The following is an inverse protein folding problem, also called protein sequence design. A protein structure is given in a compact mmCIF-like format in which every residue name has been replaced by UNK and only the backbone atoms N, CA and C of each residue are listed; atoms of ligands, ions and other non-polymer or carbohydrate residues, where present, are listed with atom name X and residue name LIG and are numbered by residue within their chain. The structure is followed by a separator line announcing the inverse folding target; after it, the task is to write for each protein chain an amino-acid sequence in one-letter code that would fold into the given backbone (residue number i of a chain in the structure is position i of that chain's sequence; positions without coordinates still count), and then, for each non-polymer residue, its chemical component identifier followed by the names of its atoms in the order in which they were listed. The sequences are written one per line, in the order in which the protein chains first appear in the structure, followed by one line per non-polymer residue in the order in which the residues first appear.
data_IF_526733985973
#
_entry.id   IF_526733985973
#
_cell.length_a   1.000
_cell.length_b   1.000
_cell.length_c   1.000
_cell.angle_alpha   90.00
_cell.angle_beta   90.00
_cell.angle_gamma   90.00
#
_symmetry.space_group_name_H-M   'P 1'
#
loop_
_entity.id
_entity.type
_entity.pdbx_description
1 polymer ?
#
# COMPACT_ATOMS: atom_id res chain seq x y z
N UNK A 1 57.62 -38.41 11.73
CA UNK A 1 56.74 -37.51 10.98
C UNK A 1 56.38 -37.70 9.34
N UNK A 2 55.54 -38.52 9.14
CA UNK A 2 55.41 -38.88 7.78
C UNK A 2 54.10 -38.14 7.40
N UNK A 3 54.34 -36.59 6.21
CA UNK A 3 53.42 -36.74 5.92
C UNK A 3 52.41 -37.27 4.86
N UNK A 4 51.11 -37.51 5.42
CA UNK A 4 50.28 -38.00 4.03
C UNK A 4 50.15 -37.33 3.22
N UNK A 5 50.11 -37.57 1.91
CA UNK A 5 49.72 -36.73 0.52
C UNK A 5 48.59 -36.41 0.48
N UNK A 6 48.26 -35.13 0.95
CA UNK A 6 46.43 -34.42 0.48
C UNK A 6 45.75 -35.02 -0.82
N UNK A 7 44.90 -36.02 -0.77
CA UNK A 7 44.71 -36.88 -1.49
C UNK A 7 43.73 -35.47 -2.22
N UNK A 8 44.13 -34.94 -3.16
CA UNK A 8 43.87 -34.62 -4.12
C UNK A 8 42.24 -34.71 -4.26
N UNK A 9 41.42 -33.45 -4.47
CA UNK A 9 39.68 -33.90 -4.64
C UNK A 9 39.70 -34.26 -5.93
N UNK A 10 38.87 -35.79 -5.66
CA UNK A 10 38.28 -36.23 -7.00
C UNK A 10 37.82 -35.20 -7.60
N UNK A 11 37.47 -35.67 -9.37
CA UNK A 11 36.80 -34.86 -10.33
C UNK A 11 35.74 -34.50 -9.90
N UNK A 12 34.97 -35.30 -9.40
CA UNK A 12 33.33 -35.44 -8.81
C UNK A 12 32.99 -34.24 -7.20
N UNK A 13 34.33 -33.66 -6.90
CA UNK A 13 33.84 -32.80 -6.14
C UNK A 13 34.41 -31.50 -6.32
N UNK A 14 35.23 -31.49 -7.77
CA UNK A 14 35.94 -30.12 -8.49
C UNK A 14 34.61 -29.79 -9.18
N UNK A 15 33.43 -30.63 -9.76
CA UNK A 15 32.46 -30.81 -10.29
C UNK A 15 31.10 -30.08 -9.28
N UNK A 16 31.11 -30.51 -8.14
CA UNK A 16 30.50 -29.94 -7.59
C UNK A 16 30.69 -28.50 -7.01
N UNK A 17 31.74 -28.58 -6.53
CA UNK A 17 32.64 -27.31 -6.01
C UNK A 17 32.18 -25.82 -7.20
N UNK A 18 32.44 -25.93 -8.13
CA UNK A 18 32.23 -25.45 -9.20
C UNK A 18 30.37 -25.17 -9.56
N UNK A 19 29.83 -26.34 -9.48
CA UNK A 19 28.33 -25.88 -9.78
C UNK A 19 27.74 -25.23 -8.45
N UNK A 20 27.67 -25.39 -7.49
CA UNK A 20 27.57 -25.19 -6.11
C UNK A 20 28.52 -23.27 -5.85
N UNK A 21 29.09 -23.23 -6.33
CA UNK A 21 30.06 -21.95 -6.94
C UNK A 21 28.88 -20.91 -8.16
N UNK A 22 28.69 -21.26 -8.86
CA UNK A 22 27.59 -20.98 -10.21
C UNK A 22 26.43 -20.30 -9.08
N UNK A 23 25.75 -21.67 -8.79
CA UNK A 23 24.81 -21.14 -7.55
C UNK A 23 24.94 -20.12 -7.02
N UNK A 24 25.82 -20.06 -5.96
CA UNK A 24 26.22 -19.30 -5.11
C UNK A 24 26.26 -17.62 -5.37
N UNK A 25 26.77 -17.48 -6.91
CA UNK A 25 26.88 -16.59 -7.86
C UNK A 25 25.19 -15.87 -8.39
N UNK A 26 24.35 -16.76 -7.81
CA UNK A 26 22.69 -16.76 -8.95
C UNK A 26 22.70 -17.07 -10.35
N UNK A 27 23.37 -18.01 -11.03
CA UNK A 27 23.30 -19.02 -11.99
C UNK A 27 22.44 -20.04 -11.79
N UNK A 28 21.40 -20.01 -11.77
CA UNK A 28 20.08 -21.53 -11.35
C UNK A 28 20.41 -22.23 -12.81
N UNK A 29 20.75 -21.83 -13.69
CA UNK A 29 20.67 -22.67 -14.94
C UNK A 29 22.05 -23.72 -15.00
N UNK A 30 22.49 -23.87 -13.73
CA UNK A 30 23.77 -24.68 -13.45
C UNK A 30 23.36 -26.08 -13.03
N UNK A 31 23.76 -27.43 -13.27
CA UNK A 31 23.09 -28.48 -13.38
C UNK A 31 24.38 -29.44 -13.32
N UNK A 32 23.82 -30.61 -12.33
CA UNK A 32 25.16 -31.66 -12.47
C UNK A 32 24.46 -32.61 -13.03
N UNK A 33 25.41 -33.37 -13.64
CA UNK A 33 25.12 -35.00 -14.63
C UNK A 33 24.91 -35.69 -13.72
N UNK A 34 23.67 -36.91 -14.01
CA UNK A 34 23.60 -37.91 -13.35
C UNK A 34 24.08 -39.27 -14.13
N UNK A 35 25.23 -38.98 -14.81
CA UNK A 35 26.01 -39.87 -15.14
C UNK A 35 26.20 -41.06 -13.97
N UNK A 36 26.13 -41.08 -12.94
CA UNK A 36 26.07 -42.47 -12.01
C UNK A 36 24.99 -43.21 -12.06
N UNK A 37 25.56 -44.28 -11.97
CA UNK A 37 24.49 -45.68 -12.11
C UNK A 37 23.30 -45.35 -10.92
N UNK A 38 21.72 -45.11 -11.24
CA UNK A 38 20.56 -45.12 -10.74
C UNK A 38 20.82 -45.89 -9.46
N UNK A 39 20.75 -45.06 -8.27
CA UNK A 39 21.07 -45.11 -7.16
C UNK A 39 21.85 -45.22 -6.37
N UNK A 40 22.89 -44.87 -6.69
CA UNK A 40 24.49 -44.11 -6.55
C UNK A 40 24.75 -43.04 -5.41
N UNK A 41 25.10 -42.59 -4.78
CA UNK A 41 24.82 -40.89 -4.08
C UNK A 41 25.57 -40.04 -4.34
N UNK A 42 25.99 -40.49 -5.81
CA UNK A 42 26.64 -39.60 -6.85
C UNK A 42 25.12 -38.80 -7.50
N UNK A 43 24.71 -40.35 -8.10
CA UNK A 43 23.05 -39.23 -8.59
C UNK A 43 21.68 -38.82 -8.08
N UNK A 44 22.04 -39.16 -6.75
CA UNK A 44 21.35 -38.61 -5.49
C UNK A 44 21.45 -37.41 -5.24
N UNK A 45 22.88 -36.87 -5.17
CA UNK A 45 23.64 -35.85 -5.09
C UNK A 45 22.67 -34.93 -6.10
N UNK A 46 23.53 -35.45 -7.43
CA UNK A 46 23.08 -34.50 -8.67
C UNK A 46 21.41 -34.13 -8.47
N UNK A 47 20.61 -35.32 -8.36
CA UNK A 47 19.15 -35.28 -8.24
C UNK A 47 18.80 -33.86 -7.73
N UNK A 48 19.29 -34.02 -6.01
CA UNK A 48 18.85 -32.52 -5.13
C UNK A 48 19.53 -31.53 -5.35
N UNK A 49 20.76 -31.72 -5.93
CA UNK A 49 21.27 -29.66 -6.09
C UNK A 49 20.45 -29.70 -7.40
N UNK A 50 20.19 -30.53 -8.14
CA UNK A 50 19.36 -29.95 -9.67
C UNK A 50 17.86 -29.38 -8.96
N UNK A 51 17.29 -30.21 -7.87
CA UNK A 51 16.04 -30.43 -7.77
C UNK A 51 16.29 -28.54 -6.94
N UNK A 52 17.15 -28.76 -6.12
CA UNK A 52 17.05 -27.48 -5.36
C UNK A 52 17.82 -26.12 -6.11
N UNK A 53 17.83 -25.84 -7.33
CA UNK A 53 18.51 -24.90 -8.63
C UNK A 53 17.52 -24.62 -8.70
N UNK A 54 16.69 -25.59 -9.35
CA UNK A 54 15.02 -25.12 -9.69
C UNK A 54 14.12 -24.62 -8.91
N UNK A 55 13.73 -25.17 -7.76
CA UNK A 55 13.47 -24.27 -6.91
C UNK A 55 13.59 -22.93 -6.43
N UNK A 56 15.10 -22.52 -6.32
CA UNK A 56 15.39 -21.18 -5.98
C UNK A 56 15.12 -20.53 -7.33
N UNK A 57 15.95 -20.89 -8.55
CA UNK A 57 15.49 -20.41 -9.79
C UNK A 57 13.76 -20.05 -9.76
N UNK A 58 13.06 -20.62 -9.32
CA UNK A 58 11.20 -20.23 -9.51
C UNK A 58 11.14 -19.43 -8.59
N UNK A 59 11.49 -19.55 -7.14
CA UNK A 59 11.60 -18.38 -6.13
C UNK A 59 12.28 -17.57 -6.45
N UNK A 60 12.80 -17.00 -6.90
CA UNK A 60 13.84 -15.74 -7.28
C UNK A 60 12.98 -15.28 -8.23
N UNK A 61 12.05 -16.13 -9.31
CA UNK A 61 11.51 -15.12 -10.87
C UNK A 61 10.37 -14.62 -9.94
N UNK A 62 9.73 -15.23 -8.80
CA UNK A 62 7.94 -14.94 -8.60
C UNK A 62 8.34 -13.85 -7.33
N UNK A 63 9.60 -13.77 -6.49
CA UNK A 63 10.10 -12.35 -5.59
C UNK A 63 10.00 -11.39 -6.76
N UNK A 64 10.42 -11.81 -7.55
CA UNK A 64 11.37 -10.22 -8.93
C UNK A 64 10.09 -9.72 -9.15
N UNK A 65 9.02 -10.67 -9.63
CA UNK A 65 7.76 -10.42 -10.63
C UNK A 65 6.72 -9.94 -9.43
N UNK A 66 6.35 -10.51 -8.65
CA UNK A 66 5.51 -10.05 -7.60
C UNK A 66 5.76 -8.35 -6.92
N UNK A 67 7.49 -8.34 -6.78
CA UNK A 67 8.01 -7.21 -6.68
C UNK A 67 7.95 -5.71 -7.89
N UNK A 68 8.08 -6.27 -8.95
CA UNK A 68 7.38 -5.39 -10.17
C UNK A 68 6.41 -5.01 -10.42
N UNK A 69 5.89 -6.05 -9.93
CA UNK A 69 4.34 -6.12 -10.44
C UNK A 69 3.39 -4.68 -8.80
N UNK A 70 3.68 -5.12 -7.67
CA UNK A 70 3.00 -4.33 -7.03
C UNK A 70 3.97 -3.00 -6.59
N UNK A 71 5.94 -2.69 -6.85
CA UNK A 71 5.97 -1.74 -6.84
C UNK A 71 6.40 -1.11 -7.85
N UNK A 72 6.39 -1.51 -8.94
CA UNK A 72 6.83 -0.84 -10.27
C UNK A 72 5.24 -0.57 -11.07
N UNK A 73 4.62 -1.43 -11.13
CA UNK A 73 3.53 -1.49 -11.96
C UNK A 73 1.94 -0.74 -10.97
N UNK A 74 2.02 -1.02 -9.66
CA UNK A 74 1.21 -0.71 -8.99
C UNK A 74 -0.20 -1.76 -8.99
N UNK A 75 0.15 -2.76 -9.62
CA UNK A 75 -0.70 -3.83 -9.61
C UNK A 75 -0.65 -4.84 -8.20
N UNK A 76 -1.65 -4.13 -7.35
CA UNK A 76 -1.20 -4.71 -6.10
C UNK A 76 -2.81 -6.03 -6.02
N UNK A 77 -2.32 -6.81 -5.54
CA UNK A 77 -3.13 -8.61 -5.24
C UNK A 77 -2.07 -9.57 -5.86
N UNK A 78 -0.73 -9.28 -6.73
CA UNK A 78 -0.04 -10.57 -6.94
C UNK A 78 0.61 -11.31 -5.83
N UNK A 79 0.76 -12.72 -6.14
CA UNK A 79 1.07 -13.48 -4.77
C UNK A 79 1.88 -14.29 -5.70
N UNK A 80 3.01 -14.77 -5.12
CA UNK A 80 4.46 -15.70 -5.48
C UNK A 80 3.66 -17.01 -4.98
N UNK A 81 4.07 -18.01 -6.29
CA UNK A 81 3.65 -19.25 -6.03
C UNK A 81 4.87 -20.01 -6.28
N UNK A 82 5.13 -20.62 -5.69
CA UNK A 82 6.54 -21.94 -5.68
C UNK A 82 5.92 -23.21 -5.32
N UNK A 83 5.70 -24.41 -6.15
CA UNK A 83 5.70 -25.69 -5.95
C UNK A 83 6.93 -26.05 -5.28
N UNK A 84 6.12 -27.29 -4.21
CA UNK A 84 7.20 -28.52 -3.64
C UNK A 84 7.94 -27.74 -2.67
N UNK A 85 7.85 -26.20 -2.41
CA UNK A 85 8.28 -25.75 -1.73
C UNK A 85 8.11 -25.73 0.17
N UNK A 86 9.07 -26.38 1.24
CA UNK A 86 8.70 -27.40 2.32
C UNK A 86 9.44 -26.27 3.55
N UNK A 87 9.05 -26.66 4.91
CA UNK A 87 10.22 -26.16 5.81
C UNK A 87 9.65 -24.18 6.27
N UNK A 88 11.12 -24.20 6.20
CA UNK A 88 11.63 -22.44 6.20
C UNK A 88 11.22 -21.36 4.88
N UNK A 89 11.53 -22.44 3.68
CA UNK A 89 11.31 -21.78 2.49
C UNK A 89 9.75 -21.79 2.27
N UNK A 90 8.88 -22.08 2.84
CA UNK A 90 7.48 -22.65 2.91
C UNK A 90 6.61 -21.23 3.82
N UNK A 91 7.63 -20.99 5.17
CA UNK A 91 7.27 -19.95 5.77
C UNK A 91 7.72 -19.00 5.14
N UNK A 92 9.33 -18.50 4.34
CA UNK A 92 9.38 -17.27 4.12
C UNK A 92 8.27 -17.18 2.62
N UNK A 93 7.95 -17.71 2.06
CA UNK A 93 6.94 -17.77 1.29
C UNK A 93 5.76 -17.13 1.41
N UNK A 94 4.99 -18.06 2.38
CA UNK A 94 4.03 -17.64 3.01
C UNK A 94 4.13 -15.61 3.54
N UNK A 95 4.58 -15.37 4.59
CA UNK A 95 5.42 -14.31 5.53
C UNK A 95 5.51 -13.11 3.99
N UNK A 96 5.76 -13.58 3.42
CA UNK A 96 6.04 -12.21 1.99
C UNK A 96 5.21 -12.27 1.09
N UNK A 97 4.43 -13.35 1.16
CA UNK A 97 2.95 -13.23 0.73
C UNK A 97 2.12 -12.17 1.35
N UNK A 98 1.91 -12.81 2.74
CA UNK A 98 1.08 -11.88 3.58
C UNK A 98 1.43 -10.52 3.83
N UNK A 99 2.92 -10.01 4.13
CA UNK A 99 3.18 -8.62 3.78
C UNK A 99 2.69 -7.89 2.75
N UNK A 100 2.70 -8.60 1.49
CA UNK A 100 2.17 -8.08 0.01
C UNK A 100 1.05 -8.00 0.08
N UNK A 101 -0.32 -9.24 0.42
CA UNK A 101 -1.30 -9.00 1.13
C UNK A 101 -2.03 -8.05 1.88
N UNK A 102 -1.46 -7.68 2.88
CA UNK A 102 -1.70 -6.63 3.94
C UNK A 102 -1.77 -5.00 3.23
N UNK A 103 -0.49 -4.94 2.68
CA UNK A 103 -0.54 -3.88 2.05
C UNK A 103 -1.25 -3.74 1.10
N UNK A 104 -1.60 -4.69 0.25
CA UNK A 104 -3.06 -4.63 -0.51
C UNK A 104 -4.03 -4.29 -0.66
N UNK A 105 -4.28 -5.12 0.82
CA UNK A 105 -5.89 -4.92 1.31
C UNK A 105 -5.45 -3.06 1.90
N UNK A 106 -4.96 -2.94 2.59
CA UNK A 106 -4.52 -1.55 2.99
C UNK A 106 -4.82 -0.43 1.89
N UNK A 107 -3.75 -0.55 0.81
CA UNK A 107 -3.66 0.21 0.33
C UNK A 107 -4.84 0.76 -0.89
N UNK A 108 -6.31 -0.52 -1.02
CA UNK A 108 -7.28 -0.52 -1.66
C UNK A 108 -8.10 -0.02 -0.66
N UNK A 109 -7.76 -0.30 0.73
CA UNK A 109 -9.26 0.39 1.40
C UNK A 109 -8.95 2.07 1.55
N UNK A 110 -7.81 2.68 1.78
CA UNK A 110 -7.51 3.54 1.41
C UNK A 110 -8.13 4.84 0.18
N UNK A 111 -7.81 3.74 -1.33
CA UNK A 111 -7.96 4.07 -2.36
C UNK A 111 -9.81 4.34 -2.77
N UNK A 112 -10.61 3.30 -1.64
CA UNK A 112 -11.66 3.22 -1.67
C UNK A 112 -12.46 4.60 -1.03
N UNK A 113 -12.20 4.97 0.07
CA UNK A 113 -12.26 6.21 0.79
C UNK A 113 -12.09 6.93 -0.02
N UNK A 114 -11.05 7.37 -0.39
CA UNK A 114 -10.51 8.74 -1.40
C UNK A 114 -11.17 8.74 -3.02
N UNK A 115 -11.60 8.00 -2.84
CA UNK A 115 -12.74 8.06 -4.24
C UNK A 115 -14.14 8.43 -3.83
N UNK A 116 -14.53 8.00 -2.67
CA UNK A 116 -15.85 7.88 -1.80
C UNK A 116 -15.40 9.84 -2.00
N UNK A 117 -14.56 10.09 -1.03
CA UNK A 117 -14.84 11.36 -0.67
C UNK A 117 -14.79 12.45 -2.51
N UNK A 118 -14.49 11.81 -3.48
CA UNK A 118 -14.28 12.63 -4.61
C UNK A 118 -15.39 12.34 -5.64
N UNK A 119 -16.30 11.57 -4.53
CA UNK A 119 -17.92 11.32 -5.59
C UNK A 119 -18.79 12.42 -4.62
N UNK A 120 -18.20 12.73 -3.02
CA UNK A 120 -18.82 13.83 -2.17
C UNK A 120 -19.57 12.57 -0.99
N UNK A 121 -19.20 11.52 -1.35
CA UNK A 121 -19.60 10.53 0.05
C UNK A 121 -18.37 10.53 1.12
N UNK A 122 -19.01 11.39 2.14
CA UNK A 122 -17.97 11.78 3.45
C UNK A 122 -18.72 10.68 4.34
N UNK A 123 -19.20 9.11 4.27
CA UNK A 123 -19.82 8.51 5.05
C UNK A 123 -18.96 7.43 5.47
N UNK A 124 -17.70 7.61 4.43
CA UNK A 124 -16.87 6.58 4.36
C UNK A 124 -15.02 7.06 5.04
N UNK A 125 -14.68 6.06 5.84
CA UNK A 125 -13.43 6.30 6.70
C UNK A 125 -12.70 4.74 6.22
N UNK A 126 -11.63 4.98 6.66
CA UNK A 126 -10.61 4.09 6.40
C UNK A 126 -10.86 3.27 7.56
N UNK A 127 -10.96 1.89 7.87
CA UNK A 127 -11.39 0.71 8.64
C UNK A 127 -10.48 -0.51 8.77
N UNK A 128 -9.41 -0.71 7.77
CA UNK A 128 -8.56 -1.70 7.67
C UNK A 128 -7.83 -1.43 8.75
N UNK A 129 -7.34 -2.54 9.45
CA UNK A 129 -6.48 -2.69 10.86
C UNK A 129 -4.78 -2.47 10.26
N UNK A 130 -4.60 -1.61 10.73
CA UNK A 130 -3.00 -0.98 10.77
C UNK A 130 -2.01 -0.80 12.10
N UNK A 131 -1.18 -0.44 11.71
CA UNK A 131 -0.03 -0.39 12.40
C UNK A 131 1.16 0.66 12.00
N UNK A 132 2.08 1.66 12.52
CA UNK A 132 2.91 2.52 12.36
C UNK A 132 2.85 3.58 11.31
N UNK A 133 3.67 3.74 10.13
CA UNK A 133 3.18 4.71 9.42
C UNK A 133 1.84 4.68 8.77
N UNK A 134 1.47 3.21 8.51
CA UNK A 134 0.35 2.97 8.44
C UNK A 134 -0.90 3.59 8.75
N UNK A 135 -0.64 3.28 10.37
CA UNK A 135 -2.19 3.87 11.39
C UNK A 135 -1.96 5.34 11.14
N UNK A 136 -0.70 6.08 10.88
CA UNK A 136 -0.68 7.58 10.98
C UNK A 136 -1.26 8.43 9.69
N UNK A 137 -1.28 7.20 8.44
CA UNK A 137 -1.79 7.89 7.20
C UNK A 137 -3.22 7.60 7.52
N UNK A 138 -3.74 6.22 8.17
CA UNK A 138 -4.98 6.38 8.46
C UNK A 138 -5.76 7.06 9.14
N UNK A 139 -5.13 7.63 10.70
CA UNK A 139 -6.02 8.84 10.91
C UNK A 139 -5.88 10.04 10.30
N UNK A 140 -4.38 10.27 9.38
CA UNK A 140 -4.56 11.50 8.75
C UNK A 140 -5.81 11.78 7.73
N UNK A 141 -6.16 10.61 7.36
CA UNK A 141 -7.22 10.73 6.21
C UNK A 141 -8.44 10.89 6.76
N UNK A 142 -8.92 10.03 7.75
CA UNK A 142 -9.87 9.91 8.59
C UNK A 142 -10.37 11.53 9.27
N UNK A 143 -9.28 11.90 9.97
CA UNK A 143 -9.37 13.38 10.34
C UNK A 143 -9.65 14.51 8.60
N UNK A 144 -9.19 14.44 7.74
CA UNK A 144 -9.84 14.94 6.89
C UNK A 144 -11.33 14.23 6.30
N UNK A 145 -11.14 13.30 6.25
CA UNK A 145 -12.65 12.86 6.12
C UNK A 145 -14.08 13.71 7.53
N UNK A 146 -13.62 13.86 8.61
CA UNK A 146 -14.21 14.22 9.50
C UNK A 146 -14.49 15.66 9.31
N UNK A 147 -13.63 16.52 8.53
CA UNK A 147 -13.10 17.58 8.72
C UNK A 147 -14.11 18.74 7.43
N UNK A 148 -14.01 17.17 6.10
CA UNK A 148 -14.38 17.89 5.15
C UNK A 148 -16.23 17.26 5.87
N UNK A 149 -16.99 16.60 6.45
CA UNK A 149 -17.79 16.00 6.70
C UNK A 149 -18.80 17.15 7.45
N UNK A 150 -17.90 17.34 8.32
CA UNK A 150 -18.11 19.11 9.34
C UNK A 150 -18.51 20.16 8.55
N UNK A 151 -17.73 20.60 7.33
CA UNK A 151 -17.80 21.35 6.62
C UNK A 151 -18.89 21.79 5.80
N UNK A 152 -19.11 20.50 5.16
CA UNK A 152 -20.29 20.27 4.54
C UNK A 152 -21.68 20.34 5.18
N UNK A 153 -21.83 19.91 6.48
CA UNK A 153 -22.98 20.18 7.23
C UNK A 153 -23.31 21.81 7.77
N UNK A 154 -22.06 22.62 8.18
CA UNK A 154 -21.83 23.89 8.53
C UNK A 154 -22.61 24.43 7.18
N UNK A 155 -22.08 24.29 5.83
CA UNK A 155 -22.58 25.60 5.06
C UNK A 155 -24.09 24.98 4.75
N UNK A 156 -24.01 23.72 5.10
CA UNK A 156 -26.00 23.40 5.01
C UNK A 156 -26.85 24.34 5.68
N UNK A 157 -26.38 24.00 7.08
CA UNK A 157 -26.51 25.13 8.15
C UNK A 157 -26.89 26.72 7.87
N UNK A 158 -25.67 26.96 7.68
CA UNK A 158 -25.86 28.56 7.59
C UNK A 158 -26.35 29.28 6.01
N UNK A 159 -26.40 27.94 4.86
CA UNK A 159 -27.38 27.98 3.79
C UNK A 159 -28.63 28.38 4.03
N UNK A 160 -29.06 27.42 4.62
CA UNK A 160 -30.52 27.31 5.20
C UNK A 160 -31.60 28.32 6.36
N UNK A 161 -30.67 28.90 6.97
CA UNK A 161 -30.68 29.81 7.95
C UNK A 161 -30.93 31.69 7.29
N UNK A 162 -29.54 31.23 6.43
CA UNK A 162 -29.59 32.93 5.98
C UNK A 162 -30.65 32.69 4.60
N UNK A 163 -31.00 32.13 3.48
CA UNK A 163 -31.71 32.04 2.89
C UNK A 163 -33.01 31.81 2.99
N UNK A 164 -33.24 30.49 3.37
CA UNK A 164 -34.39 29.65 3.49
C UNK A 164 -35.63 30.31 4.98
N UNK A 165 -34.94 30.99 5.75
CA UNK A 165 -35.20 31.49 7.37
C UNK A 165 -35.24 32.89 7.60
N UNK A 166 -34.12 33.68 6.71
CA UNK A 166 -34.25 35.12 6.94
C UNK A 166 -33.30 35.77 8.07
N UNK A 167 -32.37 34.26 8.58
CA UNK A 167 -31.53 34.70 9.70
C UNK A 167 -30.69 35.66 9.52
N UNK A 168 -30.29 36.79 9.91
CA UNK A 168 -29.14 37.50 9.96
C UNK A 168 -28.67 37.41 11.26
N UNK A 169 -26.98 36.88 11.03
CA UNK A 169 -26.20 36.69 11.87
C UNK A 169 -25.48 35.24 12.17
N UNK A 170 -25.81 34.26 11.29
CA UNK A 170 -25.63 32.99 11.01
C UNK A 170 -24.39 32.99 10.57
N UNK A 171 -23.12 32.28 11.74
CA UNK A 171 -21.92 31.59 11.26
C UNK A 171 -21.26 30.67 11.17
N UNK A 172 -20.56 30.27 10.00
CA UNK A 172 -20.17 28.97 10.07
C UNK A 172 -18.97 28.55 10.58
N UNK A 173 -18.73 27.75 11.80
CA UNK A 173 -17.97 27.45 12.69
C UNK A 173 -17.41 25.77 12.61
N UNK A 174 -16.57 25.27 12.18
CA UNK A 174 -15.68 23.99 12.21
C UNK A 174 -14.53 24.00 12.96
N UNK A 175 -14.78 22.82 14.05
CA UNK A 175 -13.83 22.58 14.76
C UNK A 175 -12.51 22.25 13.77
N UNK A 176 -11.36 22.79 14.30
CA UNK A 176 -10.04 22.00 14.08
C UNK A 176 -10.01 22.58 12.19
N UNK A 177 -10.14 23.27 11.96
CA UNK A 177 -10.26 24.03 10.67
C UNK A 177 -9.13 25.22 10.60
N UNK A 178 -8.17 24.35 9.46
CA UNK A 178 -7.11 25.64 9.68
C UNK A 178 -6.70 26.34 8.12
N UNK A 179 -5.76 26.61 7.86
CA UNK A 179 -4.96 27.24 6.36
C UNK A 179 -6.30 27.27 5.92
N UNK A 180 -6.36 26.79 4.70
CA UNK A 180 -6.92 27.02 3.65
C UNK A 180 -8.89 27.07 3.80
N UNK A 181 -9.24 26.28 4.76
CA UNK A 181 -10.23 26.04 5.40
C UNK A 181 -10.72 26.97 6.24
N UNK A 182 -9.57 26.99 7.21
CA UNK A 182 -10.30 28.89 7.91
C UNK A 182 -10.45 30.09 7.22
N UNK A 183 -9.67 30.27 5.62
CA UNK A 183 -10.83 31.37 4.94
C UNK A 183 -11.52 30.86 4.17
N UNK A 184 -12.15 29.88 3.92
CA UNK A 184 -13.23 29.52 3.20
C UNK A 184 -14.13 29.96 4.70
N UNK A 185 -14.22 29.30 5.79
CA UNK A 185 -15.29 29.95 6.63
C UNK A 185 -15.09 31.15 6.67
N UNK A 186 -14.05 31.64 7.22
CA UNK A 186 -13.99 33.49 6.83
C UNK A 186 -14.80 34.25 6.04
N UNK A 187 -14.46 33.58 4.48
CA UNK A 187 -15.34 33.77 3.26
C UNK A 187 -16.45 34.05 3.28
N UNK A 188 -17.41 32.86 3.84
CA UNK A 188 -18.92 32.63 3.76
C UNK A 188 -19.30 33.66 5.04
N UNK A 189 -18.85 33.58 6.42
CA UNK A 189 -19.28 34.39 7.00
C UNK A 189 -19.48 35.92 7.15
N UNK A 190 -18.12 36.64 6.10
CA UNK A 190 -18.18 37.91 5.64
C UNK A 190 -19.55 38.51 4.88
N UNK A 191 -19.70 37.03 3.89
CA UNK A 191 -21.25 37.32 2.77
C UNK A 191 -22.61 36.97 3.59
N UNK A 192 -22.39 36.38 5.13
CA UNK A 192 -23.70 36.25 4.94
C UNK A 192 -23.77 37.50 6.21
N UNK A 193 -22.75 38.15 6.54
CA UNK A 193 -22.83 39.70 7.21
C UNK A 193 -22.75 40.14 6.30
N UNK A 194 -22.78 40.65 5.28
CA UNK A 194 -23.22 41.08 4.09
C UNK A 194 -24.54 41.15 3.66
N UNK A 195 -25.43 40.19 3.61
CA UNK A 195 -26.33 39.90 3.24
C UNK A 195 -27.63 41.02 4.36
N UNK A 196 -26.64 40.71 5.63
CA UNK A 196 -27.39 41.47 7.02
C UNK A 196 -28.04 43.05 6.85
N UNK A 197 -26.21 43.75 5.95
CA UNK A 197 -26.34 44.82 5.67
C UNK A 197 -27.29 45.66 5.00
N UNK A 198 -27.03 44.65 3.74
CA UNK A 198 -28.68 45.31 2.79
C UNK A 198 -29.75 44.97 2.94
N UNK A 199 -30.24 43.86 3.62
CA UNK A 199 -31.64 44.09 4.15
C UNK A 199 -31.89 44.35 5.70
N UNK A 200 -31.22 45.27 6.19
CA UNK A 200 -31.47 46.45 7.40
C UNK A 200 -31.71 47.52 6.59
N UNK A 201 -31.42 48.25 5.14
CA UNK A 201 -31.46 49.27 4.69
C UNK A 201 -32.42 49.92 4.50
N UNK A 202 -33.39 50.93 5.09
CA UNK A 202 -34.96 51.52 4.58
C UNK A 202 -34.75 51.80 3.21
N UNK A 203 -35.62 51.02 2.85
CA UNK A 203 -36.33 51.71 1.11
C UNK A 203 -36.57 52.64 0.91
N UNK A 204 -35.98 52.81 -0.35
CA UNK A 204 -35.51 54.47 -1.27
C UNK A 204 -36.36 55.32 -0.69
N UNK A 205 -36.80 56.90 -0.13
CA UNK A 205 -37.87 57.49 -0.49
C UNK A 205 -38.93 57.20 -1.56
N UNK A 206 -39.99 57.31 -1.46
CA UNK A 206 -40.75 57.40 -2.67
C UNK A 206 -40.69 58.17 -3.62
N UNK A 207 -40.70 57.66 -5.17
CA UNK A 207 -40.53 59.17 -5.80
C UNK A 207 -41.34 60.30 -5.78
N UNK A 208 -41.07 61.47 -5.64
CA UNK A 208 -42.13 62.42 -6.00
C UNK A 208 -42.24 62.73 -7.06
N UNK A 209 -43.86 62.16 -7.38
CA UNK A 209 -44.35 62.90 -8.54
C UNK A 209 -45.51 64.05 -7.90
#
# INVERSE_FOLDING_TARGET
MSNEPMKTPGAESTELLAALTALRNGDFSVRLSPDGAAGTDQAEVARVFNELTEMLSVYASEVRRVSWETGTNGRFGAQAEVDGVRGDWQTTLTEFNGMVGNLTNQVRNFAQVTTAIATGDLSHKVTVGTDGEMQEWKDTVNIMVDQLNAFAGELIRVSREVVGEGRTGSQMQVRGASGAWQKQIESVNALAAKGETAASSPPPPPSSE
#
